data_IF_332662380277
#
_entry.id   IF_332662380277
#
_cell.length_a   1.000
_cell.length_b   1.000
_cell.length_c   1.000
_cell.angle_alpha   90.00
_cell.angle_beta   90.00
_cell.angle_gamma   90.00
#
_symmetry.space_group_name_H-M   'P 1'
#
loop_
_entity.id
_entity.type
_entity.pdbx_description
1 polymer ?
#
# COMPACT_ATOMS: atom_id res chain seq x y z
N UNK A 1 -25.55 7.34 7.18
CA UNK A 1 -25.91 8.15 6.47
C UNK A 1 -25.86 9.84 7.79
N UNK A 2 -25.96 10.80 7.44
CA UNK A 2 -25.28 11.94 8.40
C UNK A 2 -26.64 11.97 8.72
N UNK A 3 -26.46 11.80 10.42
CA UNK A 3 -27.89 12.13 11.69
C UNK A 3 -28.63 13.66 11.21
N UNK A 4 -28.25 14.37 10.67
CA UNK A 4 -29.15 15.63 10.21
C UNK A 4 -30.12 14.79 9.55
N UNK A 5 -29.72 13.97 7.96
CA UNK A 5 -30.36 13.87 6.84
C UNK A 5 -31.10 12.42 7.76
N UNK A 6 -30.95 11.36 8.52
CA UNK A 6 -31.96 11.10 9.19
C UNK A 6 -32.74 11.68 9.91
N UNK A 7 -32.46 12.40 10.53
CA UNK A 7 -33.25 13.45 11.39
C UNK A 7 -34.56 14.15 9.81
N UNK A 8 -34.23 14.67 9.25
CA UNK A 8 -35.32 15.13 8.41
C UNK A 8 -36.08 14.02 7.71
N UNK A 9 -34.99 12.80 7.72
CA UNK A 9 -36.45 11.98 6.65
C UNK A 9 -37.09 11.70 7.90
N UNK A 10 -36.76 11.42 8.84
CA UNK A 10 -37.67 10.33 10.27
C UNK A 10 -39.37 10.99 9.92
N UNK A 11 -40.37 10.17 10.26
CA UNK A 11 -41.85 10.25 9.76
C UNK A 11 -41.83 11.01 10.86
N UNK A 12 -41.73 11.22 12.13
CA UNK A 12 -42.05 11.54 13.07
C UNK A 12 -41.53 13.06 13.46
N UNK A 13 -40.45 13.26 12.52
CA UNK A 13 -39.86 14.71 12.29
C UNK A 13 -40.70 15.25 11.37
N UNK A 14 -40.97 14.47 10.39
CA UNK A 14 -42.07 15.11 9.20
C UNK A 14 -43.60 15.22 9.92
N UNK A 15 -43.77 14.88 10.95
CA UNK A 15 -45.41 15.30 11.18
C UNK A 15 -44.89 16.27 12.64
N UNK A 16 -43.40 16.91 12.14
CA UNK A 16 -43.43 18.23 13.53
C UNK A 16 -43.14 18.21 14.91
N UNK A 17 -43.05 16.86 15.11
CA UNK A 17 -42.67 16.30 16.85
C UNK A 17 -41.41 17.12 17.08
N UNK A 18 -40.63 18.00 18.02
CA UNK A 18 -39.44 18.27 17.70
C UNK A 18 -39.17 18.62 19.38
N UNK A 19 -39.44 17.66 19.87
CA UNK A 19 -38.84 18.06 21.57
C UNK A 19 -37.44 17.49 21.87
N UNK A 20 -36.94 17.91 23.02
CA UNK A 20 -35.60 18.12 23.41
C UNK A 20 -35.27 16.65 23.42
N UNK A 21 -36.29 15.56 24.02
CA UNK A 21 -35.86 13.90 23.63
C UNK A 21 -35.90 13.67 22.64
N UNK A 22 -36.31 13.93 21.81
CA UNK A 22 -36.92 13.81 20.35
C UNK A 22 -35.26 11.96 19.76
N UNK A 23 -33.81 12.68 19.96
CA UNK A 23 -32.62 12.04 19.76
C UNK A 23 -32.82 10.49 20.42
N UNK A 24 -33.29 10.51 21.63
CA UNK A 24 -33.19 9.56 22.71
C UNK A 24 -34.31 8.16 22.58
N UNK A 25 -35.43 8.99 22.34
CA UNK A 25 -36.41 8.49 22.34
C UNK A 25 -36.57 7.12 20.93
N UNK A 26 -36.36 8.13 19.87
CA UNK A 26 -35.92 7.45 18.17
C UNK A 26 -34.77 6.54 18.05
N UNK A 27 -33.70 6.87 19.36
CA UNK A 27 -32.53 5.86 19.13
C UNK A 27 -31.98 6.60 17.81
N UNK A 28 -31.91 7.69 17.45
CA UNK A 28 -31.10 8.06 16.51
C UNK A 28 -29.55 7.94 16.14
N UNK A 29 -29.26 8.50 18.16
CA UNK A 29 -28.05 8.64 18.37
C UNK A 29 -27.28 6.88 18.32
N UNK A 30 -27.43 6.06 18.94
CA UNK A 30 -27.29 5.12 18.61
C UNK A 30 -27.05 3.62 17.28
N UNK A 31 -28.13 4.30 16.48
CA UNK A 31 -28.02 4.14 15.06
C UNK A 31 -26.73 3.48 14.23
N UNK A 32 -26.08 4.98 14.80
CA UNK A 32 -24.60 5.09 13.89
C UNK A 32 -23.70 4.01 14.52
N UNK A 33 -23.82 3.24 15.54
CA UNK A 33 -22.84 2.17 15.74
C UNK A 33 -23.54 0.94 15.51
N UNK A 34 -24.36 0.81 14.74
CA UNK A 34 -25.12 -0.56 14.01
C UNK A 34 -24.51 -0.07 12.88
N UNK A 35 -24.60 0.86 12.46
CA UNK A 35 -24.13 0.83 10.35
C UNK A 35 -22.84 0.38 10.25
N UNK A 36 -21.73 0.63 11.66
CA UNK A 36 -20.91 -0.34 11.16
C UNK A 36 -20.57 -1.49 10.66
N UNK A 37 -21.61 -2.26 11.29
CA UNK A 37 -21.98 -3.65 10.67
C UNK A 37 -22.54 -3.75 9.47
N UNK A 38 -22.89 -2.87 8.55
CA UNK A 38 -23.51 -3.05 7.25
C UNK A 38 -22.53 -3.07 6.30
N UNK A 39 -22.72 -3.97 5.40
CA UNK A 39 -21.52 -4.05 4.10
C UNK A 39 -21.33 -3.26 3.38
N UNK A 40 -19.93 -2.86 2.96
CA UNK A 40 -19.83 -1.74 2.58
C UNK A 40 -20.01 -1.90 1.14
N UNK A 41 -20.65 -0.53 0.23
CA UNK A 41 -21.00 -0.96 -0.76
C UNK A 41 -19.43 -1.04 -2.03
N UNK A 42 -19.63 -1.51 -2.94
CA UNK A 42 -18.03 -2.00 -3.93
C UNK A 42 -18.32 -0.76 -4.45
N UNK A 43 -18.50 0.20 -4.78
CA UNK A 43 -18.90 1.38 -5.09
C UNK A 43 -17.60 2.62 -4.26
N UNK A 44 -17.94 2.31 -3.34
CA UNK A 44 -17.31 2.85 -1.95
C UNK A 44 -15.55 2.70 -2.04
N UNK A 45 -15.61 0.81 -2.40
CA UNK A 45 -13.93 0.46 -2.57
C UNK A 45 -13.18 0.74 -3.72
N UNK A 46 -14.52 0.79 -4.59
CA UNK A 46 -14.04 1.18 -6.16
C UNK A 46 -13.63 2.18 -6.02
N UNK A 47 -14.68 3.41 -5.32
CA UNK A 47 -14.16 5.18 -5.48
C UNK A 47 -12.51 5.55 -4.98
N UNK A 48 -12.57 4.53 -3.74
CA UNK A 48 -11.34 4.87 -3.05
C UNK A 48 -10.36 4.18 -3.69
N UNK A 49 -10.27 3.03 -4.83
CA UNK A 49 -9.23 2.38 -5.20
C UNK A 49 -8.92 3.62 -5.75
N UNK A 50 -9.77 3.86 -7.16
CA UNK A 50 -9.61 5.08 -8.51
C UNK A 50 -8.83 6.12 -7.96
N UNK A 51 -9.33 6.60 -6.90
CA UNK A 51 -8.98 7.60 -6.19
C UNK A 51 -7.19 7.91 -6.08
N UNK A 52 -7.19 6.68 -5.40
CA UNK A 52 -5.68 6.47 -4.69
C UNK A 52 -4.49 6.18 -5.62
N UNK A 53 -4.76 5.32 -7.01
CA UNK A 53 -4.02 5.31 -8.11
C UNK A 53 -3.93 6.52 -8.93
N UNK A 54 -4.71 7.31 -8.73
CA UNK A 54 -4.81 8.99 -9.75
C UNK A 54 -3.87 9.63 -8.83
N UNK A 55 -4.38 9.98 -7.42
CA UNK A 55 -3.43 10.82 -6.27
C UNK A 55 -1.98 10.32 -6.11
N UNK A 56 -1.53 8.80 -6.62
CA UNK A 56 -0.34 8.90 -6.38
C UNK A 56 0.72 8.82 -7.61
N UNK A 57 0.02 9.64 -8.41
CA UNK A 57 0.70 9.80 -9.82
C UNK A 57 0.49 9.15 -10.82
N UNK A 58 -0.45 7.68 -10.79
CA UNK A 58 -0.51 6.82 -11.64
C UNK A 58 -1.05 7.36 -12.40
N UNK A 59 -2.08 7.70 -12.85
CA UNK A 59 -2.70 7.88 -13.74
C UNK A 59 -2.55 9.91 -14.81
N UNK A 60 -1.71 10.61 -14.13
CA UNK A 60 -1.97 12.02 -14.76
C UNK A 60 -0.74 12.74 -14.86
N UNK A 61 0.16 12.23 -16.15
CA UNK A 61 1.22 13.13 -16.53
C UNK A 61 0.83 13.93 -17.55
N UNK A 62 -0.30 14.26 -17.87
CA UNK A 62 -1.23 14.77 -18.73
C UNK A 62 -1.97 16.32 -18.82
N UNK A 63 -2.77 16.21 -17.68
CA UNK A 63 -3.97 17.46 -17.50
C UNK A 63 -4.34 18.15 -16.26
N UNK A 64 -3.17 18.50 -15.23
CA UNK A 64 -3.72 18.72 -13.95
C UNK A 64 -2.69 19.89 -14.13
N UNK A 65 -3.03 21.18 -14.66
CA UNK A 65 -2.08 22.50 -14.66
C UNK A 65 -1.76 22.83 -13.25
N UNK A 66 -1.99 22.50 -12.20
CA UNK A 66 -2.07 23.04 -10.87
C UNK A 66 -1.55 21.91 -9.77
N UNK A 67 -0.34 22.07 -9.80
CA UNK A 67 0.28 21.17 -8.25
C UNK A 67 0.76 21.95 -7.55
N UNK A 68 0.82 23.51 -6.98
CA UNK A 68 2.02 23.61 -6.73
C UNK A 68 1.63 23.18 -5.00
N UNK A 69 2.60 22.26 -4.56
CA UNK A 69 3.15 21.59 -3.23
C UNK A 69 3.33 20.39 -3.75
N UNK A 70 4.87 20.33 -2.81
CA UNK A 70 6.09 19.40 -2.91
C UNK A 70 6.63 19.31 -3.73
N UNK A 71 8.41 19.37 -3.50
CA UNK A 71 9.60 18.63 -4.74
C UNK A 71 9.02 17.44 -5.07
N UNK A 72 8.29 17.56 -6.04
CA UNK A 72 8.38 16.43 -6.81
C UNK A 72 9.75 16.82 -8.41
N UNK A 73 10.40 16.18 -8.42
CA UNK A 73 11.37 16.58 -9.70
C UNK A 73 10.52 16.15 -10.82
N UNK A 74 10.36 17.67 -11.25
CA UNK A 74 9.58 17.04 -12.93
C UNK A 74 10.67 16.60 -13.89
N UNK A 75 10.05 15.40 -14.56
CA UNK A 75 10.49 14.59 -15.66
C UNK A 75 10.99 13.37 -14.68
N UNK A 76 10.53 12.71 -13.58
CA UNK A 76 11.28 11.43 -13.03
C UNK A 76 9.80 10.41 -13.88
N UNK A 77 10.38 9.88 -14.62
CA UNK A 77 9.76 8.90 -15.16
C UNK A 77 9.42 7.57 -14.90
N UNK A 78 9.68 7.38 -13.30
CA UNK A 78 9.06 6.25 -12.35
C UNK A 78 7.38 6.89 -12.19
N UNK A 79 7.26 8.18 -11.78
CA UNK A 79 5.91 8.60 -11.87
C UNK A 79 5.17 8.39 -12.79
N UNK A 80 5.73 8.93 -14.03
CA UNK A 80 5.14 8.77 -15.21
C UNK A 80 5.10 7.40 -15.41
N UNK A 81 5.50 6.09 -15.65
CA UNK A 81 5.42 5.21 -15.59
C UNK A 81 5.01 4.36 -14.90
N UNK A 82 4.67 4.93 -13.35
CA UNK A 82 4.02 3.87 -12.42
C UNK A 82 4.92 2.81 -11.99
N UNK A 83 4.30 2.40 -10.47
CA UNK A 83 4.96 0.93 -10.38
C UNK A 83 5.38 0.17 -11.31
N UNK A 84 6.86 -0.65 -11.47
CA UNK A 84 6.47 -1.25 -12.40
C UNK A 84 6.39 -2.65 -11.68
N UNK A 85 5.66 -3.32 -13.38
CA UNK A 85 4.90 -4.33 -12.90
C UNK A 85 4.73 -5.30 -14.25
N UNK A 86 4.44 -6.38 -14.07
CA UNK A 86 4.68 -7.68 -15.07
C UNK A 86 2.84 -6.80 -15.96
N UNK A 87 3.00 -7.02 -17.75
CA UNK A 87 2.27 -6.33 -18.32
C UNK A 87 0.84 -7.00 -18.52
N UNK A 88 0.18 -6.45 -17.77
CA UNK A 88 -1.55 -7.19 -18.01
C UNK A 88 -2.04 -7.53 -16.21
N UNK A 89 -0.63 -6.79 -15.63
CA UNK A 89 -0.98 -7.10 -13.66
C UNK A 89 -2.05 -6.26 -13.41
N UNK A 90 -2.80 -6.55 -12.61
CA UNK A 90 -3.74 -5.62 -11.60
C UNK A 90 -2.55 -5.14 -10.89
N UNK A 91 -3.08 -3.69 -10.70
CA UNK A 91 -2.55 -3.19 -9.07
C UNK A 91 -3.81 -3.32 -8.42
N UNK A 92 -3.74 -3.47 -6.64
CA UNK A 92 -4.08 -4.35 -6.10
C UNK A 92 -4.06 -3.80 -5.10
N UNK A 93 -5.17 -3.15 -4.38
CA UNK A 93 -5.18 -2.11 -2.99
C UNK A 93 -6.00 -3.14 -2.07
N UNK A 94 -5.53 -3.40 -0.51
CA UNK A 94 -6.28 -3.78 0.45
C UNK A 94 -7.23 -2.73 1.41
N UNK A 95 -7.96 -2.72 1.74
CA UNK A 95 -9.32 -1.63 2.54
C UNK A 95 -9.70 -2.46 3.75
N UNK A 96 -9.33 -1.93 5.00
CA UNK A 96 -10.10 -2.64 5.77
C UNK A 96 -10.97 -1.62 6.66
N UNK A 97 -12.72 -2.37 6.65
CA UNK A 97 -13.80 -1.90 6.87
C UNK A 97 -14.30 -2.78 7.78
N UNK A 98 -14.59 -2.21 9.28
CA UNK A 98 -15.14 -3.24 10.29
C UNK A 98 -14.46 -4.37 10.49
N UNK A 99 -12.99 -4.06 10.43
CA UNK A 99 -12.29 -5.83 10.62
C UNK A 99 -12.28 -6.42 9.39
N UNK A 100 -12.95 -6.03 8.13
CA UNK A 100 -12.69 -7.03 7.28
C UNK A 100 -11.95 -6.44 6.68
N UNK A 101 -11.11 -7.37 5.73
CA UNK A 101 -10.01 -7.10 4.65
C UNK A 101 -10.51 -6.92 3.39
N UNK A 102 -10.57 -5.97 2.47
CA UNK A 102 -11.36 -6.06 1.18
C UNK A 102 -10.74 -5.79 0.31
N UNK A 103 -10.17 -6.37 -0.86
CA UNK A 103 -9.31 -6.33 -1.68
C UNK A 103 -9.48 -5.87 -2.95
N UNK A 104 -9.04 -4.59 -3.97
CA UNK A 104 -9.55 -4.10 -4.95
C UNK A 104 -8.48 -4.21 -6.00
N UNK A 105 -8.26 -5.08 -6.82
CA UNK A 105 -7.68 -5.07 -7.78
C UNK A 105 -8.05 -4.08 -9.07
N UNK A 106 -7.53 -3.50 -10.07
CA UNK A 106 -7.70 -2.53 -11.04
C UNK A 106 -6.55 -2.57 -11.67
N UNK A 107 -7.02 -2.50 -12.93
CA UNK A 107 -6.38 -2.87 -14.52
C UNK A 107 -7.11 -2.22 -15.34
N UNK A 108 -6.09 -1.04 -16.22
CA UNK A 108 -6.28 -0.12 -17.42
C UNK A 108 -6.63 -1.17 -18.80
N UNK A 109 -8.17 -0.71 -19.27
CA UNK A 109 -8.45 -1.58 -20.01
C UNK A 109 -8.41 -1.27 -21.59
N UNK A 110 -8.56 0.26 -21.55
CA UNK A 110 -8.19 1.31 -22.82
C UNK A 110 -8.34 2.70 -22.48
N UNK A 111 -8.09 3.37 -23.17
CA UNK A 111 -7.92 5.10 -22.59
C UNK A 111 -9.50 5.33 -21.94
N UNK A 112 -9.05 5.80 -20.45
CA UNK A 112 -10.34 6.47 -20.00
C UNK A 112 -11.29 4.77 -19.03
N UNK A 113 -10.88 3.63 -19.77
CA UNK A 113 -11.69 2.26 -18.76
C UNK A 113 -10.79 1.30 -18.02
N UNK A 114 -11.53 1.31 -16.92
CA UNK A 114 -10.44 0.47 -16.16
C UNK A 114 -11.57 -0.82 -15.78
N UNK A 115 -11.16 -1.99 -16.18
CA UNK A 115 -11.12 -3.17 -15.40
C UNK A 115 -11.15 -3.43 -13.78
N UNK A 116 -12.16 -3.72 -13.19
CA UNK A 116 -12.02 -3.54 -11.81
C UNK A 116 -12.73 -4.84 -10.73
N UNK A 117 -12.07 -5.38 -10.53
CA UNK A 117 -12.91 -6.50 -9.41
C UNK A 117 -12.26 -6.47 -7.50
N UNK A 118 -13.39 -6.54 -7.51
CA UNK A 118 -14.08 -6.56 -5.77
C UNK A 118 -13.35 -7.66 -4.66
N UNK A 119 -12.61 -8.23 -4.16
CA UNK A 119 -12.41 -9.41 -3.86
C UNK A 119 -12.52 -10.56 -4.68
N UNK A 120 -13.41 -11.27 -4.52
CA UNK A 120 -13.02 -12.97 -5.66
C UNK A 120 -14.57 -12.32 -6.69
N UNK A 121 -15.33 -11.25 -6.96
CA UNK A 121 -15.88 -10.91 -7.63
C UNK A 121 -15.57 -11.02 -8.82
N UNK A 122 -16.85 -10.33 -9.95
CA UNK A 122 -16.15 -10.72 -11.68
C UNK A 122 -15.83 -9.28 -11.95
N UNK A 123 -14.62 -9.50 -12.52
CA UNK A 123 -14.55 -7.97 -12.74
C UNK A 123 -14.78 -7.18 -13.81
N UNK A 124 -15.70 -6.50 -13.64
CA UNK A 124 -16.53 -4.70 -13.96
C UNK A 124 -15.45 -4.31 -14.70
N UNK A 125 -15.97 -3.61 -15.97
CA UNK A 125 -16.15 -2.41 -16.60
C UNK A 125 -16.55 -1.17 -16.36
N UNK A 126 -15.83 -0.29 -16.00
CA UNK A 126 -16.10 1.46 -16.01
C UNK A 126 -15.64 2.28 -16.40
N UNK A 127 -15.74 3.57 -16.42
CA UNK A 127 -15.12 4.82 -16.73
C UNK A 127 -15.11 5.37 -15.39
N UNK A 128 -14.01 6.24 -15.37
CA UNK A 128 -14.01 7.07 -13.92
C UNK A 128 -13.39 8.52 -14.53
N UNK A 129 -14.34 9.76 -13.96
CA UNK A 129 -14.07 10.85 -14.11
C UNK A 129 -13.39 11.57 -12.63
N UNK A 130 -12.57 12.18 -12.92
CA UNK A 130 -11.87 12.81 -11.36
C UNK A 130 -12.23 14.20 -11.52
N UNK A 131 -12.94 15.41 -10.75
CA UNK A 131 -12.81 16.51 -10.17
C UNK A 131 -12.26 16.86 -9.45
N UNK A 132 -11.15 18.60 -9.41
CA UNK A 132 -10.42 18.80 -8.27
C UNK A 132 -10.74 18.78 -6.97
N UNK A 133 -11.96 18.69 -6.47
CA UNK A 133 -12.84 19.10 -5.49
C UNK A 133 -13.15 17.11 -4.49
N UNK A 134 -12.30 16.37 -4.90
CA UNK A 134 -12.44 14.70 -4.50
C UNK A 134 -13.85 13.92 -4.98
N UNK A 135 -14.22 14.74 -5.95
CA UNK A 135 -15.46 14.50 -6.85
C UNK A 135 -14.99 13.26 -7.60
N UNK A 136 -14.99 11.71 -7.49
CA UNK A 136 -15.41 10.75 -7.88
C UNK A 136 -16.43 10.31 -9.18
N UNK A 137 -16.58 10.09 -10.39
CA UNK A 137 -17.61 9.93 -11.14
C UNK A 137 -17.46 8.76 -11.66
N UNK A 138 -18.05 8.07 -11.33
CA UNK A 138 -18.04 5.77 -11.33
C UNK A 138 -18.62 6.19 -12.82
N UNK A 139 -19.04 5.09 -14.08
CA UNK A 139 -20.06 5.11 -14.47
C UNK A 139 -19.86 3.70 -15.25
N UNK A 140 -21.09 2.68 -14.98
CA UNK A 140 -20.94 1.60 -15.58
C UNK A 140 -21.87 1.41 -16.49
N UNK A 141 -21.84 1.00 -18.07
CA UNK A 141 -22.69 1.15 -18.95
C UNK A 141 -23.41 2.93 -19.20
N UNK A 142 -24.99 2.40 -18.86
CA UNK A 142 -25.39 3.76 -18.35
C UNK A 142 -25.77 4.43 -17.19
N UNK A 143 -25.65 3.35 -16.03
CA UNK A 143 -25.90 4.20 -14.88
C UNK A 143 -24.17 5.41 -14.31
N UNK A 144 -24.83 6.67 -13.64
CA UNK A 144 -23.70 6.89 -13.04
C UNK A 144 -23.92 7.15 -11.71
N UNK A 145 -22.58 6.78 -10.57
CA UNK A 145 -22.67 6.79 -9.53
C UNK A 145 -21.68 8.25 -9.08
N UNK A 146 -21.78 9.34 -7.94
CA UNK A 146 -21.25 10.14 -7.32
C UNK A 146 -20.43 9.67 -6.08
N UNK A 147 -19.30 9.64 -5.93
CA UNK A 147 -18.52 10.04 -4.43
C UNK A 147 -17.88 11.11 -4.51
N UNK A 148 -17.51 11.24 -3.36
CA UNK A 148 -16.56 12.48 -2.71
C UNK A 148 -15.34 11.51 -2.16
N UNK A 149 -13.85 11.41 -1.98
CA UNK A 149 -13.31 10.68 -1.66
C UNK A 149 -12.15 11.72 -1.15
N UNK A 150 -11.63 11.63 -0.32
CA UNK A 150 -10.79 12.38 0.62
C UNK A 150 -9.52 11.37 1.13
N UNK A 151 -8.31 11.75 0.61
CA UNK A 151 -6.98 10.49 0.83
C UNK A 151 -6.47 11.59 2.57
N UNK A 152 -6.21 10.61 3.45
CA UNK A 152 -5.73 10.92 4.23
C UNK A 152 -4.49 9.74 4.61
N UNK A 153 -3.37 10.19 5.72
CA UNK A 153 -2.27 9.12 5.87
C UNK A 153 -2.63 7.63 5.95
N UNK A 154 -3.26 7.08 6.84
CA UNK A 154 -3.75 5.75 7.13
C UNK A 154 -4.91 5.46 7.05
N UNK A 155 -5.68 6.36 6.44
CA UNK A 155 -7.52 6.18 6.07
C UNK A 155 -7.70 6.79 4.25
N UNK A 156 -8.62 6.07 4.29
CA UNK A 156 -9.77 6.81 3.21
C UNK A 156 -10.63 7.01 3.14
N UNK A 157 -11.59 8.34 3.28
CA UNK A 157 -12.84 8.90 3.57
C UNK A 157 -13.87 8.56 2.48
N UNK A 158 -14.85 8.18 2.20
CA UNK A 158 -16.04 8.12 1.23
C UNK A 158 -17.17 8.35 1.47
N UNK A 159 -17.54 9.38 0.66
CA UNK A 159 -18.79 10.05 1.16
C UNK A 159 -19.63 9.29 -0.72
N UNK A 160 -20.66 8.13 0.10
CA UNK A 160 -21.26 8.16 -1.34
C UNK A 160 -23.09 7.66 -0.69
N UNK A 161 -23.42 8.01 -1.41
CA UNK A 161 -25.34 8.51 -1.00
C UNK A 161 -25.39 9.05 0.04
N UNK A 162 -24.25 10.22 0.36
CA UNK A 162 -24.91 10.87 1.52
C UNK A 162 -24.40 10.01 3.05
N UNK A 163 -23.69 8.91 2.76
CA UNK A 163 -22.90 8.20 3.72
C UNK A 163 -21.55 8.27 3.61
N UNK A 164 -21.27 8.31 4.86
CA UNK A 164 -19.46 8.31 5.11
C UNK A 164 -18.82 6.91 5.36
N UNK A 165 -18.00 6.38 4.76
CA UNK A 165 -17.06 5.06 4.42
C UNK A 165 -15.82 5.70 4.98
N UNK A 166 -15.24 5.51 6.49
CA UNK A 166 -13.89 5.70 6.47
C UNK A 166 -12.99 4.12 6.36
N UNK A 167 -12.21 3.88 5.39
CA UNK A 167 -11.77 2.62 5.03
C UNK A 167 -10.16 3.06 5.59
N UNK A 168 -9.37 1.90 6.56
CA UNK A 168 -8.32 2.37 7.29
C UNK A 168 -7.62 1.43 5.59
N UNK A 169 -6.31 2.44 5.38
CA UNK A 169 -5.45 1.42 4.37
C UNK A 169 -4.18 1.26 4.99
N UNK A 170 -4.12 0.15 4.64
CA UNK A 170 -2.72 -0.46 4.95
C UNK A 170 -1.39 0.13 4.08
N UNK A 171 -0.56 1.11 4.67
CA UNK A 171 0.40 1.16 3.31
C UNK A 171 1.73 0.62 3.38
N UNK A 172 1.73 0.39 2.13
CA UNK A 172 3.22 -0.62 1.89
C UNK A 172 4.53 0.07 2.66
N UNK A 173 5.18 -0.73 3.47
CA UNK A 173 6.20 -0.15 4.33
C UNK A 173 6.81 0.59 3.27
N UNK A 174 6.83 1.83 3.93
CA UNK A 174 7.87 2.84 3.26
C UNK A 174 9.12 2.28 3.16
N UNK A 175 9.97 2.42 1.86
CA UNK A 175 11.44 1.94 1.35
C UNK A 175 12.41 2.72 2.98
N UNK A 176 12.11 3.61 2.72
CA UNK A 176 12.81 5.06 3.96
C UNK A 176 12.96 4.22 5.07
N UNK A 177 11.53 3.37 5.64
CA UNK A 177 11.50 2.73 6.93
C UNK A 177 11.91 1.34 6.80
N UNK A 178 11.65 0.51 5.78
CA UNK A 178 11.97 -0.62 5.45
C UNK A 178 13.90 -0.91 5.67
N UNK A 179 14.48 0.70 5.10
CA UNK A 179 16.24 0.83 5.23
C UNK A 179 16.46 1.02 6.60
N UNK A 180 15.52 1.70 7.32
CA UNK A 180 15.71 2.43 8.70
C UNK A 180 15.57 1.01 9.60
N UNK A 181 14.51 0.23 9.20
CA UNK A 181 15.27 -0.93 9.82
C UNK A 181 16.31 -1.81 9.89
N UNK A 182 17.32 -1.58 9.10
CA UNK A 182 18.78 -1.83 9.31
C UNK A 182 19.60 -1.59 10.46
N UNK A 183 18.87 -1.31 12.09
CA UNK A 183 19.02 -0.80 13.13
C UNK A 183 18.64 -2.44 13.82
N UNK A 184 18.72 -3.73 13.18
CA UNK A 184 18.75 -4.98 13.51
C UNK A 184 19.67 -5.30 13.21
N UNK A 185 21.02 -4.06 12.81
CA UNK A 185 22.47 -4.62 12.50
C UNK A 185 23.25 -6.15 13.54
N UNK A 186 22.50 -5.19 14.93
CA UNK A 186 23.15 -5.59 16.14
C UNK A 186 22.84 -7.15 16.60
N UNK A 187 21.68 -7.73 15.54
CA UNK A 187 21.29 -8.99 15.94
C UNK A 187 21.33 -9.87 15.19
N UNK A 188 22.21 -9.56 13.63
CA UNK A 188 22.48 -10.53 12.86
C UNK A 188 23.87 -10.84 13.08
N UNK A 189 23.63 -12.40 13.81
CA UNK A 189 25.04 -13.23 14.25
C UNK A 189 25.12 -14.02 12.78
N UNK A 190 24.14 -13.92 11.86
CA UNK A 190 24.46 -15.01 10.74
C UNK A 190 24.56 -14.17 9.68
N UNK A 191 25.69 -13.87 8.70
CA UNK A 191 25.45 -13.80 7.23
C UNK A 191 25.15 -14.96 6.46
N UNK A 192 24.42 -14.60 5.27
CA UNK A 192 23.94 -15.65 4.23
C UNK A 192 24.23 -14.87 2.99
N UNK A 193 24.59 -15.62 1.66
CA UNK A 193 24.53 -15.38 0.78
C UNK A 193 23.59 -14.57 -0.33
N UNK A 194 23.20 -13.83 -0.18
CA UNK A 194 22.87 -13.38 -1.05
C UNK A 194 21.59 -13.91 -2.53
N UNK A 195 22.55 -14.28 -2.81
CA UNK A 195 22.31 -15.13 -4.01
C UNK A 195 23.08 -16.48 -4.20
N UNK A 196 22.52 -17.62 -4.73
CA UNK A 196 23.66 -18.34 -5.29
C UNK A 196 24.89 -18.23 -6.46
N UNK A 197 25.88 -18.55 -5.70
CA UNK A 197 27.24 -18.31 -6.62
C UNK A 197 28.24 -19.49 -5.79
N UNK A 198 29.83 -18.95 -6.38
CA UNK A 198 31.02 -19.71 -5.92
C UNK A 198 31.92 -18.65 -5.16
N UNK A 199 32.32 -19.21 -4.11
CA UNK A 199 32.86 -18.53 -3.02
C UNK A 199 34.67 -18.37 -4.04
N UNK A 200 34.87 -17.10 -4.11
CA UNK A 200 36.27 -16.70 -4.40
C UNK A 200 37.33 -17.09 -3.74
N UNK A 201 36.39 -15.72 -2.68
CA UNK A 201 37.72 -15.57 -1.90
C UNK A 201 37.51 -15.93 -0.56
N UNK A 202 37.65 -16.11 0.84
CA UNK A 202 37.88 -15.83 1.98
C UNK A 202 39.09 -14.94 2.49
N UNK A 203 38.41 -13.41 3.14
CA UNK A 203 39.61 -12.96 3.63
C UNK A 203 39.42 -12.61 5.67
N UNK A 204 38.59 -13.20 5.86
CA UNK A 204 38.58 -13.70 7.23
C UNK A 204 38.58 -15.25 7.68
N UNK A 205 38.75 -15.13 8.45
CA UNK A 205 38.88 -16.69 9.55
C UNK A 205 38.45 -16.81 10.96
N UNK A 206 37.54 -17.76 11.12
CA UNK A 206 37.47 -17.73 12.49
C UNK A 206 38.65 -17.20 13.83
N UNK A 207 37.85 -16.83 14.53
CA UNK A 207 38.32 -16.16 15.26
C UNK A 207 39.50 -14.40 15.12
N UNK A 208 38.69 -14.04 13.85
CA UNK A 208 39.54 -12.43 13.48
C UNK A 208 38.51 -11.92 14.01
N UNK A 209 39.03 -10.93 14.85
CA UNK A 209 38.42 -9.43 14.86
C UNK A 209 38.21 -8.37 13.95
N UNK A 210 37.38 -8.08 13.26
CA UNK A 210 36.76 -7.28 12.21
C UNK A 210 36.53 -6.45 12.63
N UNK A 211 36.22 -5.57 11.24
CA UNK A 211 35.60 -3.60 11.67
C UNK A 211 34.40 -3.68 10.59
N UNK A 212 33.46 -2.33 11.09
CA UNK A 212 32.37 -2.24 10.27
C UNK A 212 32.77 -2.19 8.83
N UNK A 213 31.84 -2.94 8.03
CA UNK A 213 32.02 -3.06 6.95
C UNK A 213 33.40 -3.31 6.15
N UNK A 214 34.65 -4.36 6.76
CA UNK A 214 35.13 -5.10 6.22
C UNK A 214 35.00 -6.10 5.59
N UNK A 215 35.35 -6.60 4.35
CA UNK A 215 35.19 -7.01 3.42
C UNK A 215 35.56 -8.79 4.20
N UNK A 216 34.55 -9.75 4.14
CA UNK A 216 34.95 -11.22 5.05
C UNK A 216 35.06 -12.27 3.67
N UNK A 217 34.36 -12.29 2.63
CA UNK A 217 33.92 -13.51 2.18
C UNK A 217 33.58 -12.45 0.50
N UNK A 218 34.12 -13.19 -0.55
CA UNK A 218 34.08 -12.57 -1.87
C UNK A 218 33.02 -13.73 -2.51
N UNK A 219 32.06 -13.83 -3.30
CA UNK A 219 31.16 -14.73 -4.15
C UNK A 219 31.58 -13.87 -5.20
N UNK A 220 31.00 -14.97 -6.17
CA UNK A 220 30.76 -14.76 -7.83
C UNK A 220 29.48 -15.24 -8.27
N UNK A 221 28.63 -14.15 -8.58
CA UNK A 221 27.75 -14.93 -9.39
C UNK A 221 27.52 -13.70 -10.49
N UNK A 222 26.53 -14.50 -11.44
CA UNK A 222 26.04 -14.15 -13.07
C UNK A 222 27.42 -13.15 -13.13
N UNK A 223 28.69 -13.62 -13.19
CA UNK A 223 30.22 -13.11 -13.90
C UNK A 223 30.30 -11.92 -13.07
N UNK A 224 29.89 -11.47 -11.64
CA UNK A 224 30.51 -10.53 -11.26
C UNK A 224 30.43 -11.26 -9.80
N UNK A 225 31.63 -10.35 -8.94
CA UNK A 225 31.95 -10.21 -7.73
C UNK A 225 31.16 -9.65 -6.84
N UNK A 226 30.98 -10.19 -5.60
CA UNK A 226 29.58 -9.52 -4.65
C UNK A 226 30.60 -10.03 -3.27
N UNK A 227 30.62 -8.75 -2.72
CA UNK A 227 31.27 -8.95 -1.34
C UNK A 227 30.31 -9.06 0.03
N UNK A 228 30.74 -9.80 0.68
CA UNK A 228 30.42 -9.79 2.33
C UNK A 228 30.88 -9.20 3.32
N UNK A 229 30.37 -8.07 3.77
CA UNK A 229 30.54 -7.36 4.77
C UNK A 229 30.17 -7.78 6.31
N UNK A 230 31.25 -7.09 6.78
CA UNK A 230 30.68 -7.44 8.17
C UNK A 230 30.07 -5.76 8.20
N UNK A 231 28.79 -6.39 8.96
CA UNK A 231 27.37 -5.07 9.12
C UNK A 231 28.13 -4.24 10.54
N UNK A 232 28.67 -4.55 11.39
CA UNK A 232 29.41 -3.77 12.90
C UNK A 232 30.60 -4.64 13.34
N UNK A 233 31.47 -3.83 14.01
CA UNK A 233 32.70 -4.40 14.26
C UNK A 233 31.91 -5.46 15.51
N UNK A 234 33.24 -6.57 15.19
CA UNK A 234 33.19 -7.78 16.03
C UNK A 234 34.24 -8.61 15.69
N UNK A 235 34.24 -9.85 15.93
CA UNK A 235 34.53 -11.38 16.23
C UNK A 235 34.09 -12.33 15.18
N UNK A 236 34.65 -12.70 14.33
CA UNK A 236 33.94 -14.15 13.51
C UNK A 236 34.09 -14.91 14.27
N UNK A 237 33.04 -16.03 14.29
CA UNK A 237 32.58 -16.83 15.20
C UNK A 237 32.89 -18.21 14.26
N UNK A 238 32.20 -18.49 12.76
CA UNK A 238 32.87 -19.25 12.28
C UNK A 238 32.44 -19.22 10.62
N UNK A 239 33.23 -19.58 9.94
CA UNK A 239 32.98 -19.26 8.10
C UNK A 239 32.53 -21.39 7.74
N UNK A 240 31.48 -21.15 7.52
CA UNK A 240 31.24 -22.34 6.73
C UNK A 240 31.39 -22.86 5.71
N UNK A 241 32.08 -22.43 4.71
CA UNK A 241 32.39 -22.74 3.45
C UNK A 241 34.38 -22.36 3.26
N UNK A 242 34.81 -22.97 2.36
CA UNK A 242 35.64 -22.86 1.71
C UNK A 242 35.54 -21.91 0.33
N UNK A 243 37.26 -21.90 0.11
CA UNK A 243 37.28 -20.71 -1.53
C UNK A 243 36.90 -22.12 -2.67
N UNK A 244 36.21 -21.42 -3.59
CA UNK A 244 35.56 -22.77 -4.66
C UNK A 244 34.60 -23.41 -4.28
N UNK A 245 33.97 -23.33 -2.89
CA UNK A 245 32.94 -24.08 -3.20
C UNK A 245 31.69 -22.67 -3.39
N UNK A 246 30.42 -23.82 -4.33
CA UNK A 246 29.34 -23.39 -4.42
C UNK A 246 28.19 -23.32 -3.16
N UNK A 247 27.52 -22.08 -2.99
CA UNK A 247 26.51 -22.39 -2.15
C UNK A 247 25.20 -21.23 -2.78
N UNK A 248 23.82 -22.08 -2.08
CA UNK A 248 22.97 -21.52 -2.38
C UNK A 248 21.94 -20.06 -1.73
N UNK A 249 21.47 -19.14 -2.38
CA UNK A 249 20.89 -18.11 -1.78
C UNK A 249 20.38 -18.57 -0.43
N UNK A 250 20.71 -17.67 0.36
CA UNK A 250 20.08 -17.70 1.82
C UNK A 250 21.00 -18.49 2.74
N UNK A 251 21.91 -19.46 1.87
CA UNK A 251 23.04 -19.88 2.89
C UNK A 251 23.76 -19.41 3.72
N UNK A 252 23.80 -19.68 5.29
CA UNK A 252 25.13 -18.56 5.96
C UNK A 252 26.71 -19.22 5.62
N UNK A 253 27.21 -17.89 5.51
CA UNK A 253 28.28 -18.01 5.11
C UNK A 253 28.97 -17.94 6.33
N UNK A 254 29.37 -16.94 7.11
CA UNK A 254 30.00 -16.14 8.05
C UNK A 254 28.94 -16.24 9.45
N UNK A 255 29.24 -16.46 10.66
CA UNK A 255 29.13 -16.23 11.78
C UNK A 255 29.31 -15.57 12.57
N UNK A 256 29.31 -14.34 13.20
CA UNK A 256 29.68 -13.02 14.21
C UNK A 256 29.00 -13.36 15.54
N UNK A 257 29.85 -12.82 16.46
CA UNK A 257 29.30 -12.43 17.89
C UNK A 257 29.94 -10.91 18.25
#
# INVERSE_FOLDING_TARGET
TSLLQTLVTHPAFQEGLTYTSFLQEHHLAEDRATQEHMPIPNEALIAAALYDISSAGITNAANDGNIQGTHLAPGNIWNTLGPWRMIGEAYRVNYTWSGVEHTVAIRKAGDGEWSIQVDTQTAENLTCTFANNGLVLLRWKASQTRAYVQRFEERVEVILHGRLYQLARRQPPDVDTAAKSSNIAHTQKMLTAPMAGTIVKIRARDGDAVEQRQVLVILSAMKMEHAIIAPYAGKVRHVFYREGAVVNGGATIVEME
#
